data_IF_727897947145
#
_entry.id   IF_727897947145
#
_cell.length_a   1.000
_cell.length_b   1.000
_cell.length_c   1.000
_cell.angle_alpha   90.00
_cell.angle_beta   90.00
_cell.angle_gamma   90.00
#
_symmetry.space_group_name_H-M   'P 1'
#
loop_
_entity.id
_entity.type
_entity.pdbx_description
1 polymer ?
#
# COMPACT_ATOMS: atom_id res chain seq x y z
N UNK A 1 -37.89 11.53 -41.61
CA UNK A 1 -36.45 12.24 -40.74
C UNK A 1 -36.39 11.00 -39.51
N UNK A 2 -37.68 10.69 -38.65
CA UNK A 2 -37.64 9.86 -37.73
C UNK A 2 -37.23 8.41 -38.04
N UNK A 3 -37.57 7.87 -39.08
CA UNK A 3 -37.07 6.39 -39.35
C UNK A 3 -35.83 6.15 -39.57
N UNK A 4 -34.77 7.14 -40.06
CA UNK A 4 -33.25 6.71 -40.20
C UNK A 4 -32.65 7.03 -38.90
N UNK A 5 -33.03 7.69 -37.78
CA UNK A 5 -32.49 7.67 -36.58
C UNK A 5 -32.78 6.22 -35.86
N UNK A 6 -33.93 5.62 -35.75
CA UNK A 6 -33.75 3.87 -35.17
C UNK A 6 -33.35 3.33 -36.16
N UNK A 7 -33.11 2.99 -37.16
CA UNK A 7 -32.25 2.53 -38.25
C UNK A 7 -30.86 2.63 -37.73
N UNK A 8 -30.39 4.02 -37.34
CA UNK A 8 -28.60 3.81 -36.77
C UNK A 8 -28.57 3.75 -35.49
N UNK A 9 -29.67 3.93 -34.39
CA UNK A 9 -29.68 3.15 -33.00
C UNK A 9 -29.86 1.49 -33.46
N UNK A 10 -29.95 1.19 -33.64
CA UNK A 10 -30.53 -0.51 -34.21
C UNK A 10 -29.39 -1.15 -34.66
N UNK A 11 -28.73 -0.58 -35.38
CA UNK A 11 -27.48 -0.95 -35.88
C UNK A 11 -26.32 -0.67 -34.71
N UNK A 12 -26.32 0.15 -33.87
CA UNK A 12 -25.23 0.26 -32.43
C UNK A 12 -25.71 -0.63 -31.83
N UNK A 13 -26.70 -1.26 -31.31
CA UNK A 13 -27.42 -2.05 -30.69
C UNK A 13 -26.25 -3.51 -31.00
N UNK A 14 -26.47 -3.54 -32.12
CA UNK A 14 -26.53 -5.18 -32.93
C UNK A 14 -24.53 -5.28 -32.56
N UNK A 15 -23.68 -4.40 -33.06
CA UNK A 15 -22.61 -4.19 -32.73
C UNK A 15 -21.52 -4.40 -31.17
N UNK A 16 -22.43 -4.19 -30.27
CA UNK A 16 -22.33 -4.02 -28.57
C UNK A 16 -22.26 -5.78 -28.56
N UNK A 17 -23.43 -6.43 -29.48
CA UNK A 17 -23.59 -7.54 -28.45
C UNK A 17 -23.06 -8.55 -29.09
N UNK A 18 -22.50 -8.24 -30.42
CA UNK A 18 -21.82 -9.61 -31.42
C UNK A 18 -19.94 -9.85 -31.03
N UNK A 19 -19.56 -8.57 -30.31
CA UNK A 19 -18.24 -8.51 -30.26
C UNK A 19 -17.66 -8.79 -28.67
N UNK A 20 -19.05 -8.69 -27.53
CA UNK A 20 -19.16 -8.97 -26.66
C UNK A 20 -19.07 -10.38 -26.34
N UNK A 21 -19.78 -11.37 -27.00
CA UNK A 21 -19.74 -13.48 -27.04
C UNK A 21 -18.10 -12.99 -27.49
N UNK A 22 -17.78 -12.64 -28.44
CA UNK A 22 -16.29 -13.29 -28.92
C UNK A 22 -15.31 -12.94 -27.84
N UNK A 23 -15.48 -11.92 -27.87
CA UNK A 23 -14.68 -10.99 -26.51
C UNK A 23 -14.91 -11.90 -24.90
N UNK A 24 -15.96 -12.57 -24.71
CA UNK A 24 -16.09 -13.13 -23.42
C UNK A 24 -15.69 -14.97 -23.48
N UNK A 25 -15.74 -15.49 -24.60
CA UNK A 25 -15.53 -17.00 -25.21
C UNK A 25 -13.90 -16.89 -25.42
N UNK A 26 -12.86 -15.86 -25.81
CA UNK A 26 -11.61 -15.76 -25.95
C UNK A 26 -10.98 -15.61 -24.68
N UNK A 27 -11.28 -14.51 -23.79
CA UNK A 27 -10.85 -14.30 -22.15
C UNK A 27 -11.03 -15.44 -21.32
N UNK A 28 -11.47 -16.85 -21.87
CA UNK A 28 -11.77 -18.08 -20.98
C UNK A 28 -10.98 -19.33 -21.52
N UNK A 29 -10.15 -18.52 -22.45
CA UNK A 29 -9.42 -19.93 -23.20
C UNK A 29 -8.00 -19.01 -22.66
N UNK A 30 -7.59 -17.99 -22.83
CA UNK A 30 -6.64 -17.65 -22.26
C UNK A 30 -6.12 -17.40 -20.75
N UNK A 31 -6.77 -18.16 -19.80
CA UNK A 31 -6.94 -18.56 -18.71
C UNK A 31 -5.13 -19.10 -18.35
N UNK A 32 -4.26 -18.25 -18.52
CA UNK A 32 -2.91 -18.53 -17.78
C UNK A 32 -3.13 -19.01 -16.64
N UNK A 33 -2.51 -20.31 -16.43
CA UNK A 33 -2.83 -21.27 -14.93
C UNK A 33 -1.91 -19.56 -13.86
N UNK A 34 -2.85 -19.26 -12.77
CA UNK A 34 -2.55 -17.97 -11.78
C UNK A 34 -0.97 -19.06 -10.87
N UNK A 35 -0.63 -20.21 -11.09
CA UNK A 35 0.15 -21.02 -10.77
C UNK A 35 1.49 -20.38 -11.11
N UNK A 36 2.16 -19.72 -11.89
CA UNK A 36 3.31 -19.38 -12.30
C UNK A 36 3.96 -17.91 -12.21
N UNK A 37 3.08 -16.49 -11.37
CA UNK A 37 2.79 -15.51 -10.74
C UNK A 37 2.91 -15.70 -9.76
N UNK A 38 3.69 -15.55 -8.54
CA UNK A 38 4.03 -14.62 -7.57
C UNK A 38 5.49 -15.63 -6.57
N UNK A 39 6.39 -15.13 -6.37
CA UNK A 39 7.14 -15.79 -5.33
C UNK A 39 6.50 -15.02 -3.82
N UNK A 40 6.42 -15.85 -3.14
CA UNK A 40 6.18 -15.66 -1.96
C UNK A 40 6.67 -15.27 -0.95
N UNK A 41 5.91 -13.88 -0.63
CA UNK A 41 6.41 -13.52 0.38
C UNK A 41 5.85 -13.89 1.39
N UNK A 42 6.22 -14.91 2.04
CA UNK A 42 5.94 -15.68 3.26
C UNK A 42 5.01 -15.02 4.14
N UNK A 43 3.50 -15.88 3.93
CA UNK A 43 2.49 -15.31 5.15
C UNK A 43 3.01 -16.83 5.85
N UNK A 44 3.66 -16.88 6.91
CA UNK A 44 3.74 -17.80 7.72
C UNK A 44 2.40 -18.15 8.48
N UNK A 45 1.54 -19.35 7.84
CA UNK A 45 0.94 -19.73 9.27
C UNK A 45 1.32 -20.31 10.40
N UNK A 46 1.30 -19.84 11.25
CA UNK A 46 1.45 -20.74 12.81
C UNK A 46 0.69 -22.04 13.09
N UNK A 47 1.61 -22.61 12.94
CA UNK A 47 1.26 -24.28 13.96
C UNK A 47 2.71 -25.05 13.75
N UNK A 48 3.57 -25.36 14.76
CA UNK A 48 4.65 -25.77 14.30
C UNK A 48 4.66 -26.06 16.48
N UNK A 49 5.03 -27.34 16.74
CA UNK A 49 5.46 -27.45 18.18
C UNK A 49 6.35 -26.94 18.24
N UNK A 50 6.31 -26.44 19.28
CA UNK A 50 6.91 -25.12 20.30
C UNK A 50 8.25 -26.48 20.74
N UNK A 51 9.26 -26.93 19.57
CA UNK A 51 10.58 -26.70 20.56
C UNK A 51 10.91 -25.33 20.88
N UNK A 52 11.34 -25.17 21.74
CA UNK A 52 11.60 -23.57 22.96
C UNK A 52 13.59 -24.26 22.69
N UNK A 53 13.80 -23.73 21.08
CA UNK A 53 15.26 -23.23 20.92
C UNK A 53 15.50 -21.97 22.10
N UNK A 54 16.74 -22.39 22.73
CA UNK A 54 16.82 -21.50 23.72
C UNK A 54 17.45 -20.13 22.88
N UNK A 55 16.70 -18.88 23.20
CA UNK A 55 16.80 -17.46 22.22
C UNK A 55 18.53 -17.86 22.40
N UNK A 56 18.95 -17.29 21.29
CA UNK A 56 20.44 -16.75 21.49
C UNK A 56 20.29 -16.09 22.06
N UNK A 57 21.52 -15.20 23.12
CA UNK A 57 21.56 -14.02 24.07
C UNK A 57 21.32 -12.94 22.66
N UNK A 58 20.43 -11.99 22.89
CA UNK A 58 20.48 -11.30 21.49
C UNK A 58 21.81 -10.24 21.79
N UNK A 59 22.77 -9.80 21.11
CA UNK A 59 23.99 -8.77 21.71
C UNK A 59 23.38 -7.74 22.27
N UNK A 60 23.51 -7.24 23.03
CA UNK A 60 23.79 -6.03 24.05
C UNK A 60 24.18 -5.16 23.09
N UNK A 61 22.81 -4.56 22.45
CA UNK A 61 23.33 -3.25 21.22
C UNK A 61 23.90 -2.40 22.25
N UNK A 62 24.80 -1.46 22.07
CA UNK A 62 25.27 -0.71 23.21
C UNK A 62 23.64 0.68 22.85
N UNK A 63 23.22 0.60 24.23
CA UNK A 63 21.77 1.65 24.21
C UNK A 63 22.52 2.75 23.75
N UNK A 64 22.38 3.35 22.55
CA UNK A 64 22.71 4.66 21.84
C UNK A 64 22.58 5.75 23.14
N UNK A 65 23.31 5.94 24.24
CA UNK A 65 23.50 7.40 24.50
C UNK A 65 24.19 8.05 23.76
N UNK A 66 23.24 9.51 23.13
CA UNK A 66 24.00 10.32 22.77
C UNK A 66 22.71 10.67 21.26
N UNK A 67 21.57 10.99 21.88
CA UNK A 67 20.65 12.00 20.43
C UNK A 67 20.32 10.42 19.89
N UNK A 68 19.22 9.76 20.13
CA UNK A 68 18.65 9.18 19.41
C UNK A 68 18.48 9.17 17.90
N UNK A 69 19.11 8.40 16.88
CA UNK A 69 19.29 8.80 15.43
C UNK A 69 17.75 8.34 14.80
N UNK A 70 16.77 7.14 15.99
CA UNK A 70 15.78 7.10 15.77
C UNK A 70 14.66 7.92 16.55
N UNK A 71 15.18 9.27 16.53
CA UNK A 71 13.94 10.82 17.26
C UNK A 71 13.93 11.44 15.91
N UNK A 72 14.72 11.54 14.79
CA UNK A 72 14.97 11.74 14.15
C UNK A 72 13.82 12.26 12.64
N UNK A 73 13.28 12.72 11.62
CA UNK A 73 12.51 13.04 10.81
C UNK A 73 13.11 12.21 9.85
N UNK A 74 11.61 11.58 8.90
CA UNK A 74 13.10 10.29 8.05
C UNK A 74 13.05 10.89 6.75
N UNK A 75 12.47 12.11 6.60
CA UNK A 75 12.40 13.32 5.40
C UNK A 75 13.66 13.99 5.48
N UNK A 76 13.86 14.69 6.19
CA UNK A 76 15.37 15.78 6.12
C UNK A 76 15.95 14.94 6.81
N UNK A 77 16.41 13.65 7.92
CA UNK A 77 17.18 13.28 9.05
C UNK A 77 18.31 14.60 10.10
N UNK A 78 17.36 15.77 9.78
CA UNK A 78 17.67 17.07 10.68
C UNK A 78 17.45 16.96 11.79
N UNK A 79 15.93 17.21 11.66
CA UNK A 79 15.19 17.68 13.08
C UNK A 79 14.16 16.68 13.63
N UNK A 80 14.30 17.12 14.76
CA UNK A 80 13.51 15.73 15.53
C UNK A 80 11.58 15.25 14.98
N UNK A 81 11.36 14.35 15.33
CA UNK A 81 9.97 13.99 14.64
C UNK A 81 9.41 14.42 16.22
N UNK A 82 7.97 15.19 15.39
CA UNK A 82 7.06 15.51 16.54
C UNK A 82 5.52 15.75 15.51
N UNK A 83 5.56 14.80 14.14
CA UNK A 83 3.90 14.56 13.51
C UNK A 83 3.66 13.55 13.99
N UNK A 84 2.39 12.88 14.13
CA UNK A 84 1.81 12.04 14.40
C UNK A 84 0.77 11.78 13.00
N UNK A 85 0.72 10.74 12.24
CA UNK A 85 0.22 10.28 11.10
C UNK A 85 -0.80 9.60 11.61
N UNK A 86 -2.45 10.09 11.35
CA UNK A 86 -3.57 9.13 11.81
C UNK A 86 -4.16 8.87 10.12
N UNK A 87 -4.57 7.46 10.09
CA UNK A 87 -5.17 6.40 11.36
C UNK A 87 -3.91 5.02 12.02
N UNK A 88 -3.05 5.37 11.12
CA UNK A 88 -1.74 4.76 11.41
C UNK A 88 -0.31 4.80 12.59
N UNK A 89 -0.87 5.72 13.08
CA UNK A 89 -0.40 6.68 14.51
C UNK A 89 0.84 6.39 14.17
N UNK A 90 2.04 6.50 12.95
CA UNK A 90 3.62 7.16 13.40
C UNK A 90 3.97 8.28 13.29
N UNK A 91 4.58 8.16 13.86
CA UNK A 91 5.40 9.43 14.41
C UNK A 91 6.38 9.70 13.24
N UNK A 92 6.63 10.60 12.63
CA UNK A 92 7.74 10.13 11.33
C UNK A 92 8.20 11.29 10.83
N UNK A 93 7.25 12.55 10.87
CA UNK A 93 8.08 13.81 10.49
C UNK A 93 8.26 14.48 11.20
N UNK A 94 9.11 15.92 11.20
CA UNK A 94 9.25 17.08 11.91
C UNK A 94 8.11 18.07 10.95
N UNK A 95 7.90 19.05 12.01
CA UNK A 95 7.22 20.30 11.88
C UNK A 95 7.43 20.74 10.15
N UNK A 96 8.24 20.92 10.08
CA UNK A 96 8.69 21.96 8.04
C UNK A 96 8.63 20.61 7.32
N UNK A 97 8.89 19.62 7.71
CA UNK A 97 8.43 18.54 6.57
C UNK A 97 7.51 18.16 6.63
N UNK A 98 6.08 18.31 7.69
CA UNK A 98 4.69 17.93 7.46
C UNK A 98 4.14 19.50 6.68
N UNK A 99 4.69 20.12 6.51
CA UNK A 99 4.35 21.28 5.57
C UNK A 99 4.25 20.91 4.13
N UNK A 100 5.45 20.86 4.10
CA UNK A 100 6.08 20.59 2.43
C UNK A 100 5.17 18.95 2.28
N UNK A 101 4.16 18.43 2.89
CA UNK A 101 4.35 16.63 2.87
C UNK A 101 3.16 16.61 2.19
N UNK A 102 2.98 16.45 0.50
CA UNK A 102 1.58 16.51 -0.19
C UNK A 102 1.27 15.15 -0.55
N UNK A 103 1.87 13.93 -0.58
CA UNK A 103 2.21 12.56 -0.65
C UNK A 103 0.83 11.85 -0.50
N UNK A 104 0.15 12.43 1.09
CA UNK A 104 -1.04 11.39 1.30
C UNK A 104 -0.86 10.60 1.62
N UNK A 105 0.61 10.09 1.80
CA UNK A 105 0.10 8.72 2.71
C UNK A 105 1.45 8.21 3.58
N UNK A 106 1.32 7.98 4.58
CA UNK A 106 2.52 7.57 5.15
C UNK A 106 3.90 7.03 4.86
N UNK A 107 5.02 7.22 5.17
CA UNK A 107 6.33 7.13 4.49
C UNK A 107 6.65 5.82 5.07
N UNK A 108 5.99 5.53 6.57
CA UNK A 108 6.54 3.78 6.88
C UNK A 108 5.68 2.86 6.09
N UNK A 109 4.75 2.72 6.40
CA UNK A 109 3.34 1.96 6.43
C UNK A 109 2.53 1.80 4.77
N UNK A 110 2.49 3.08 4.28
CA UNK A 110 2.14 3.66 3.25
C UNK A 110 0.26 3.81 3.04
N UNK A 111 -0.17 3.68 4.41
CA UNK A 111 -1.57 4.18 4.75
C UNK A 111 -1.99 5.50 4.56
N UNK A 112 -3.01 5.77 4.13
CA UNK A 112 -3.75 7.17 3.43
C UNK A 112 -3.86 8.13 5.12
N UNK A 113 -3.32 8.99 4.38
CA UNK A 113 -3.30 10.03 6.00
C UNK A 113 -4.45 10.91 6.18
N UNK A 114 -5.27 10.91 7.06
CA UNK A 114 -6.28 11.16 7.47
C UNK A 114 -6.37 12.51 7.77
N UNK A 115 -5.54 12.50 9.23
CA UNK A 115 -5.13 13.41 10.09
C UNK A 115 -3.63 13.62 10.06
N UNK A 116 -3.06 14.81 10.44
CA UNK A 116 -1.71 14.76 10.98
C UNK A 116 -1.76 15.73 12.30
N UNK A 117 -1.24 15.07 13.58
CA UNK A 117 -1.34 15.70 14.68
C UNK A 117 0.10 16.40 15.72
N UNK A 118 0.72 17.28 15.61
CA UNK A 118 1.55 17.69 16.80
C UNK A 118 1.87 17.41 17.71
N UNK A 119 2.67 16.57 18.22
CA UNK A 119 3.16 16.60 19.71
C UNK A 119 4.47 16.85 20.33
N UNK A 120 3.95 17.76 20.62
CA UNK A 120 5.57 18.41 21.94
C UNK A 120 5.62 17.62 22.59
N UNK A 121 7.07 17.53 22.47
CA UNK A 121 7.88 16.82 23.88
C UNK A 121 8.90 17.53 24.12
#
# INVERSE_FOLDING_TARGET
>A
MIAIFLFLKFRRQIIRFGVGLIYKSFRMLLSIPRYLRFPQRNRRPQQSPIRLRPRPPLPISPKKTALDVSAICVICQDQPKCVVLLPCKHLCLCKDCNDNYFNGFCPLCRTNIQKKLIVFI
#
